data_IF_956774054514
#
_entry.id   IF_956774054514
#
_cell.length_a   1.000
_cell.length_b   1.000
_cell.length_c   1.000
_cell.angle_alpha   90.00
_cell.angle_beta   90.00
_cell.angle_gamma   90.00
#
_symmetry.space_group_name_H-M   'P 1'
#
loop_
_entity.id
_entity.type
_entity.pdbx_description
1 polymer ?
#
# COMPACT_ATOMS: atom_id res chain seq x y z
N UNK A 1 -22.71 12.00 -3.23
CA UNK A 1 -21.78 11.79 -4.41
C UNK A 1 -21.64 10.91 -5.38
N UNK A 2 -22.03 11.57 -6.90
CA UNK A 2 -22.12 10.31 -7.65
C UNK A 2 -20.96 9.85 -7.65
N UNK A 3 -20.33 8.35 -8.10
CA UNK A 3 -19.33 7.71 -8.32
C UNK A 3 -19.80 8.14 -9.93
N UNK A 4 -18.53 9.03 -10.10
CA UNK A 4 -17.95 9.48 -11.62
C UNK A 4 -17.33 7.48 -12.15
N UNK A 5 -18.41 7.11 -13.13
CA UNK A 5 -17.98 5.96 -13.67
C UNK A 5 -16.88 6.04 -13.96
N UNK A 6 -15.40 5.64 -13.84
CA UNK A 6 -13.82 5.89 -14.93
C UNK A 6 -14.24 5.40 -15.98
N UNK A 7 -14.24 5.54 -17.48
CA UNK A 7 -14.04 4.87 -18.48
C UNK A 7 -12.63 4.44 -18.90
N UNK A 8 -12.59 3.60 -18.43
CA UNK A 8 -11.50 2.78 -18.37
C UNK A 8 -11.10 2.16 -20.04
N UNK A 9 -12.09 2.33 -20.73
CA UNK A 9 -12.33 2.30 -22.10
C UNK A 9 -11.11 3.06 -22.68
N UNK A 10 -11.54 4.25 -22.90
CA UNK A 10 -11.23 5.56 -23.22
C UNK A 10 -9.76 5.63 -22.57
N UNK A 11 -9.17 5.34 -21.67
CA UNK A 11 -7.61 5.25 -20.60
C UNK A 11 -7.21 4.48 -21.54
N UNK A 12 -7.50 3.29 -21.14
CA UNK A 12 -6.72 2.08 -21.92
C UNK A 12 -6.25 2.86 -23.40
N UNK A 13 -7.11 3.17 -24.34
CA UNK A 13 -6.89 3.84 -25.99
C UNK A 13 -5.56 4.64 -25.34
N UNK A 14 -5.95 5.93 -24.89
CA UNK A 14 -5.14 6.91 -24.69
C UNK A 14 -3.28 6.30 -24.13
N UNK A 15 -3.66 5.35 -22.97
CA UNK A 15 -2.30 4.97 -22.13
C UNK A 15 -1.42 4.42 -23.71
N UNK A 16 -2.35 3.38 -24.42
CA UNK A 16 -1.58 2.39 -25.77
C UNK A 16 -1.35 3.39 -27.18
N UNK A 17 -1.87 4.64 -26.89
CA UNK A 17 -1.70 5.38 -27.99
C UNK A 17 -0.23 5.82 -28.14
N UNK A 18 0.20 5.22 -29.70
CA UNK A 18 1.47 5.83 -30.24
C UNK A 18 1.92 6.45 -30.58
N UNK A 19 1.91 7.87 -29.51
CA UNK A 19 2.30 9.15 -30.59
C UNK A 19 3.97 9.61 -29.76
N UNK A 20 4.24 9.23 -29.16
CA UNK A 20 5.89 9.42 -28.59
C UNK A 20 6.84 9.58 -29.03
N UNK A 21 7.43 10.59 -29.58
CA UNK A 21 8.80 10.25 -30.06
C UNK A 21 9.65 10.18 -29.25
N UNK A 22 10.87 9.69 -30.08
CA UNK A 22 11.91 8.94 -29.02
C UNK A 22 12.61 10.45 -28.13
N UNK A 23 12.69 11.93 -28.10
CA UNK A 23 12.74 13.02 -27.54
C UNK A 23 11.93 12.60 -26.10
N UNK A 24 10.91 12.12 -25.81
CA UNK A 24 10.20 12.10 -25.00
C UNK A 24 10.21 11.36 -23.72
N UNK A 25 11.07 10.06 -24.20
CA UNK A 25 11.63 9.02 -23.77
C UNK A 25 12.76 9.23 -22.46
N UNK A 26 12.72 9.65 -21.31
CA UNK A 26 13.80 9.78 -20.07
C UNK A 26 14.80 9.11 -20.18
N UNK A 27 16.38 9.63 -20.18
CA UNK A 27 16.94 8.49 -19.89
C UNK A 27 17.44 7.33 -20.97
N UNK A 28 16.93 7.10 -21.86
CA UNK A 28 16.59 6.09 -22.96
C UNK A 28 17.44 6.66 -24.23
N UNK A 29 18.42 6.24 -24.88
CA UNK A 29 19.14 6.11 -26.42
C UNK A 29 18.50 5.60 -27.04
N UNK A 30 18.67 6.10 -28.52
CA UNK A 30 17.74 5.64 -29.63
C UNK A 30 18.91 3.87 -30.19
N UNK A 31 20.34 3.82 -29.53
CA UNK A 31 20.82 2.43 -29.83
C UNK A 31 20.52 1.83 -28.63
N UNK A 32 20.41 2.11 -27.18
CA UNK A 32 19.76 1.98 -26.10
C UNK A 32 18.54 0.87 -26.40
N UNK A 33 17.00 1.58 -26.96
CA UNK A 33 16.09 0.80 -27.03
C UNK A 33 16.12 -0.20 -28.31
N UNK A 34 16.80 0.23 -29.55
CA UNK A 34 17.30 -0.93 -30.64
C UNK A 34 17.99 -2.21 -30.05
N UNK A 35 18.89 -2.12 -29.03
CA UNK A 35 19.27 -2.80 -28.57
C UNK A 35 18.62 -3.72 -27.74
N UNK A 36 17.85 -3.24 -26.95
CA UNK A 36 16.76 -4.01 -26.10
C UNK A 36 15.32 -4.32 -27.42
N UNK A 37 15.58 -4.34 -28.37
CA UNK A 37 14.53 -4.67 -29.30
C UNK A 37 14.98 -6.30 -29.75
N UNK A 38 16.21 -5.81 -29.80
CA UNK A 38 17.04 -7.13 -30.81
C UNK A 38 17.44 -8.20 -29.84
N UNK A 39 17.57 -8.31 -28.06
CA UNK A 39 17.69 -8.68 -27.18
C UNK A 39 16.14 -9.33 -26.73
N UNK A 40 15.10 -8.65 -27.17
CA UNK A 40 13.83 -9.28 -26.51
C UNK A 40 12.85 -8.70 -25.53
N UNK A 41 14.17 -7.61 -25.03
CA UNK A 41 13.28 -6.99 -23.64
C UNK A 41 12.41 -5.73 -24.13
N UNK A 42 12.76 -4.99 -25.29
CA UNK A 42 11.56 -4.50 -25.37
C UNK A 42 10.83 -4.45 -27.23
N UNK A 43 9.56 -5.05 -26.83
CA UNK A 43 8.73 -5.23 -28.46
C UNK A 43 8.82 -4.67 -29.23
N UNK A 44 8.65 -3.95 -30.00
CA UNK A 44 7.83 -3.12 -31.09
C UNK A 44 7.01 -4.42 -31.67
N UNK A 45 5.81 -4.54 -31.96
CA UNK A 45 4.82 -5.39 -32.55
C UNK A 45 4.67 -4.55 -33.79
N UNK A 46 5.51 -3.77 -34.70
CA UNK A 46 5.17 -3.36 -36.15
C UNK A 46 6.25 -4.69 -36.82
N UNK A 47 5.00 -4.94 -38.19
CA UNK A 47 5.61 -5.37 -39.50
C UNK A 47 6.19 -4.31 -40.16
N UNK A 48 7.41 -4.09 -39.95
CA UNK A 48 8.36 -2.96 -40.83
C UNK A 48 7.77 -2.86 -42.26
N UNK A 49 6.87 -1.10 -42.06
CA UNK A 49 6.80 -0.45 -43.37
C UNK A 49 6.26 1.10 -43.01
N UNK A 50 7.18 1.95 -42.84
CA UNK A 50 6.80 3.31 -42.86
C UNK A 50 6.55 3.94 -41.53
N UNK A 51 7.05 4.83 -40.88
CA UNK A 51 7.02 6.06 -39.85
C UNK A 51 8.22 5.87 -38.91
N UNK A 52 8.47 7.37 -38.43
CA UNK A 52 9.29 7.67 -37.24
C UNK A 52 8.31 6.50 -35.71
N UNK A 53 9.50 6.11 -35.42
CA UNK A 53 9.34 5.41 -34.02
C UNK A 53 8.59 6.38 -32.98
N UNK A 54 6.96 6.27 -32.88
CA UNK A 54 6.14 7.11 -31.47
C UNK A 54 5.87 5.25 -30.74
N UNK A 55 6.24 5.67 -29.66
CA UNK A 55 5.77 5.17 -28.77
C UNK A 55 4.46 5.49 -27.71
N UNK A 56 3.92 4.31 -27.10
CA UNK A 56 2.67 4.69 -26.36
C UNK A 56 3.71 5.07 -24.57
N UNK A 57 2.53 5.15 -24.10
CA UNK A 57 2.73 5.60 -22.39
C UNK A 57 3.00 4.10 -21.70
N UNK A 58 2.58 3.42 -21.68
CA UNK A 58 3.02 1.82 -21.79
C UNK A 58 4.54 1.64 -22.19
N UNK A 59 4.69 2.00 -23.14
CA UNK A 59 5.78 1.73 -23.77
C UNK A 59 6.98 2.79 -23.00
N UNK A 60 6.94 3.43 -22.52
CA UNK A 60 7.73 4.58 -21.79
C UNK A 60 8.15 4.05 -20.71
N UNK A 61 6.99 3.57 -20.20
CA UNK A 61 6.91 3.18 -18.69
C UNK A 61 7.63 2.04 -18.32
N UNK A 62 7.65 0.74 -19.55
CA UNK A 62 8.09 -0.37 -19.02
C UNK A 62 9.34 0.41 -19.65
N UNK A 63 9.98 1.21 -20.48
CA UNK A 63 11.56 1.83 -20.72
C UNK A 63 12.23 1.97 -19.39
N UNK A 64 11.18 2.66 -18.43
CA UNK A 64 11.76 3.00 -17.58
C UNK A 64 12.32 2.36 -16.35
N UNK A 65 10.95 1.65 -16.34
CA UNK A 65 11.42 0.46 -15.62
C UNK A 65 12.53 -0.61 -15.94
N UNK A 66 13.00 -0.93 -16.94
CA UNK A 66 13.75 -1.70 -17.50
C UNK A 66 15.26 -0.67 -17.11
N UNK A 67 15.10 0.99 -17.18
CA UNK A 67 16.14 1.72 -16.68
C UNK A 67 16.66 1.48 -14.70
N UNK A 68 15.51 1.77 -14.55
CA UNK A 68 15.29 1.59 -12.82
C UNK A 68 15.91 0.49 -12.14
N UNK A 69 15.64 -1.44 -12.89
CA UNK A 69 16.48 -2.13 -12.29
C UNK A 69 17.92 -2.53 -13.18
N UNK A 70 18.24 -1.76 -14.05
CA UNK A 70 19.81 -1.69 -14.82
C UNK A 70 20.19 -0.90 -13.59
N UNK A 71 19.43 0.46 -13.01
CA UNK A 71 20.52 1.07 -12.22
C UNK A 71 20.82 0.47 -11.14
N UNK A 72 19.31 -0.32 -10.51
CA UNK A 72 20.19 -1.63 -9.22
C UNK A 72 20.75 -2.49 -9.43
N UNK A 73 21.51 -2.65 -10.69
CA UNK A 73 22.30 -4.16 -11.31
C UNK A 73 22.18 -5.11 -11.65
N UNK A 74 20.78 -5.50 -12.34
CA UNK A 74 19.90 -6.22 -12.66
C UNK A 74 20.54 -6.46 -13.99
N UNK A 75 20.73 -8.13 -14.34
CA UNK A 75 21.14 -7.92 -15.64
C UNK A 75 20.06 -8.65 -16.59
N UNK A 76 19.93 -7.75 -18.27
CA UNK A 76 18.49 -8.22 -18.91
C UNK A 76 18.24 -9.60 -18.82
N UNK A 77 18.48 -10.54 -18.26
CA UNK A 77 18.01 -11.56 -18.38
C UNK A 77 17.27 -11.84 -17.23
N UNK A 78 17.67 -11.27 -15.80
CA UNK A 78 16.45 -10.88 -15.22
C UNK A 78 15.47 -10.23 -15.15
N UNK A 79 15.52 -9.29 -16.19
CA UNK A 79 14.41 -8.37 -16.60
C UNK A 79 13.73 -8.82 -17.39
N UNK A 80 13.90 -9.71 -18.36
CA UNK A 80 12.58 -9.84 -18.99
C UNK A 80 11.62 -11.06 -18.82
N UNK A 81 11.41 -11.76 -17.15
CA UNK A 81 10.68 -12.45 -16.69
C UNK A 81 9.95 -11.40 -15.79
N UNK A 82 10.38 -10.41 -15.41
CA UNK A 82 9.43 -9.06 -15.35
C UNK A 82 8.68 -8.61 -16.03
N UNK A 83 8.98 -8.49 -17.54
CA UNK A 83 8.49 -7.85 -18.53
C UNK A 83 7.24 -8.94 -19.12
N UNK A 84 7.36 -10.42 -18.73
CA UNK A 84 6.76 -10.98 -18.88
C UNK A 84 5.12 -11.17 -17.80
N UNK A 85 5.50 -11.01 -16.47
CA UNK A 85 4.71 -10.50 -15.47
C UNK A 85 3.82 -9.61 -16.05
N UNK A 86 4.68 -8.33 -16.00
CA UNK A 86 3.53 -6.84 -16.10
C UNK A 86 2.68 -6.95 -17.24
N UNK A 87 3.40 -7.82 -18.40
CA UNK A 87 2.30 -7.80 -19.70
C UNK A 87 1.53 -8.71 -19.99
N UNK A 88 1.18 -9.85 -18.89
CA UNK A 88 0.38 -10.17 -18.57
C UNK A 88 -1.34 -10.19 -18.22
N UNK A 89 -2.23 -10.85 -18.76
CA UNK A 89 -3.47 -10.24 -18.82
C UNK A 89 -4.19 -10.52 -17.56
N UNK A 90 -4.90 -9.64 -16.75
CA UNK A 90 -5.45 -9.10 -16.06
C UNK A 90 -6.87 -8.79 -15.80
N UNK A 91 -8.10 -8.19 -15.38
CA UNK A 91 -9.16 -7.55 -15.58
C UNK A 91 -9.21 -6.10 -14.69
N UNK A 92 -9.90 -5.57 -14.87
CA UNK A 92 -10.38 -4.26 -14.48
C UNK A 92 -11.81 -3.88 -14.99
N UNK A 93 -13.19 -3.52 -14.25
CA UNK A 93 -14.36 -3.43 -14.89
C UNK A 93 -14.46 -4.53 -16.14
N UNK A 94 -14.12 -5.44 -16.02
CA UNK A 94 -14.21 -7.26 -17.04
C UNK A 94 -13.82 -6.80 -18.33
N UNK A 95 -12.89 -5.83 -18.42
CA UNK A 95 -12.05 -5.44 -19.76
C UNK A 95 -10.74 -6.21 -19.27
N UNK A 96 -9.98 -6.78 -20.16
CA UNK A 96 -9.07 -7.54 -20.14
C UNK A 96 -8.15 -6.05 -20.51
N UNK A 97 -6.79 -6.04 -19.17
CA UNK A 97 -5.45 -5.12 -19.57
C UNK A 97 -4.30 -6.12 -18.95
N UNK A 98 -3.44 -5.49 -19.37
CA UNK A 98 -1.84 -6.04 -18.44
C UNK A 98 -2.08 -5.83 -17.02
N UNK A 99 -1.15 -6.27 -16.51
CA UNK A 99 -0.22 -5.46 -15.37
C UNK A 99 -0.43 -4.37 -15.23
N UNK A 100 0.68 -4.05 -16.30
CA UNK A 100 1.38 -2.56 -16.18
C UNK A 100 0.05 -1.51 -16.60
N UNK A 101 -0.47 -1.92 -17.43
CA UNK A 101 -2.22 -0.57 -17.84
C UNK A 101 -2.63 -1.01 -16.65
N UNK A 102 -2.80 -1.87 -15.90
CA UNK A 102 -3.76 -1.80 -14.53
C UNK A 102 -2.74 -0.79 -13.92
N UNK A 103 -1.41 -0.78 -13.42
CA UNK A 103 -0.85 -0.39 -12.52
C UNK A 103 -1.12 1.36 -12.91
N UNK A 104 -0.99 1.71 -14.36
CA UNK A 104 -0.88 3.10 -14.54
C UNK A 104 -2.00 3.50 -14.50
N UNK A 105 -3.18 2.43 -14.28
CA UNK A 105 -4.07 3.53 -13.84
C UNK A 105 -4.53 3.38 -12.93
N UNK A 106 -4.31 2.73 -11.78
CA UNK A 106 -4.05 2.84 -10.30
C UNK A 106 -3.10 3.76 -10.01
N UNK A 107 -2.40 4.46 -10.52
CA UNK A 107 -1.06 5.11 -9.90
C UNK A 107 -1.69 6.95 -10.72
N UNK A 108 -2.05 6.88 -11.90
CA UNK A 108 -2.59 7.91 -12.31
C UNK A 108 -3.48 8.90 -12.04
N UNK A 109 -5.05 7.59 -11.69
CA UNK A 109 -5.97 7.82 -12.08
C UNK A 109 -6.67 8.06 -9.89
N UNK A 110 -5.96 7.31 -9.20
CA UNK A 110 -6.25 6.64 -7.84
C UNK A 110 -5.56 7.20 -7.45
N UNK A 111 -4.21 7.41 -7.73
CA UNK A 111 -2.92 8.41 -6.76
C UNK A 111 -2.28 6.62 -5.97
N UNK A 112 -2.56 5.57 -6.16
CA UNK A 112 -2.57 4.41 -5.08
C UNK A 112 -1.03 4.13 -5.25
N UNK A 113 -0.53 4.20 -4.05
CA UNK A 113 0.98 3.33 -3.98
C UNK A 113 0.87 1.76 -5.04
N UNK A 114 1.95 1.94 -6.06
CA UNK A 114 2.25 -0.02 -6.07
C UNK A 114 3.72 0.31 -6.06
N UNK A 115 3.99 -0.94 -5.79
CA UNK A 115 5.02 -1.57 -5.57
C UNK A 115 5.05 -2.63 -6.61
N UNK A 116 6.82 -2.68 -7.28
CA UNK A 116 6.89 -3.48 -8.09
C UNK A 116 8.19 -4.79 -7.36
N UNK A 117 7.43 -6.15 -6.79
CA UNK A 117 8.75 -6.33 -5.83
C UNK A 117 9.29 -7.60 -6.94
N UNK A 118 10.75 -7.75 -6.30
CA UNK A 118 11.56 -8.89 -7.00
C UNK A 118 12.34 -9.67 -6.25
N UNK A 119 12.24 -10.90 -5.42
CA UNK A 119 12.70 -11.62 -4.64
C UNK A 119 14.35 -11.94 -4.94
N UNK A 120 14.96 -12.96 -4.45
CA UNK A 120 16.31 -13.59 -4.53
C UNK A 120 15.92 -14.55 -5.75
N UNK A 121 14.54 -15.50 -5.52
CA UNK A 121 14.34 -16.59 -6.34
C UNK A 121 13.85 -15.74 -7.46
N UNK A 122 13.55 -14.66 -7.68
CA UNK A 122 13.31 -14.41 -9.14
C UNK A 122 11.69 -13.87 -9.42
N UNK A 123 10.90 -14.48 -8.17
CA UNK A 123 9.44 -14.56 -8.15
C UNK A 123 9.45 -12.71 -7.64
N UNK A 124 8.12 -12.55 -8.76
CA UNK A 124 8.13 -11.37 -9.05
C UNK A 124 6.24 -10.66 -8.40
N UNK A 125 6.54 -10.02 -7.98
CA UNK A 125 4.74 -9.71 -7.43
C UNK A 125 4.16 -7.64 -7.51
N UNK A 126 3.34 -7.66 -7.74
CA UNK A 126 2.84 -6.23 -8.17
C UNK A 126 1.26 -5.84 -6.39
N UNK A 127 2.05 -5.20 -6.00
CA UNK A 127 1.34 -5.11 -4.75
C UNK A 127 1.32 -3.39 -4.49
N UNK A 128 0.10 -3.00 -4.09
CA UNK A 128 0.16 -1.76 -2.74
C UNK A 128 0.75 -2.12 -1.44
N UNK A 129 0.78 -0.93 -0.95
CA UNK A 129 1.30 -0.90 0.37
C UNK A 129 0.85 -1.99 1.81
N UNK A 130 -0.26 -2.53 1.60
CA UNK A 130 -1.10 -3.55 2.56
C UNK A 130 -1.05 -5.07 2.02
N UNK A 131 -0.67 -4.96 0.66
CA UNK A 131 -0.33 -6.52 0.34
C UNK A 131 0.84 -6.75 0.43
N UNK A 132 1.63 -5.37 0.63
CA UNK A 132 3.32 -5.70 0.59
C UNK A 132 3.55 -6.48 2.23
N UNK A 133 2.96 -5.18 2.89
CA UNK A 133 3.19 -5.76 4.48
C UNK A 133 3.14 -7.45 4.75
N UNK A 134 1.45 -7.75 4.37
CA UNK A 134 1.13 -9.25 4.64
C UNK A 134 2.17 -10.04 3.65
N UNK A 135 2.62 -9.48 2.77
CA UNK A 135 3.99 -10.72 2.15
C UNK A 135 5.19 -10.68 2.41
N UNK A 136 5.14 -9.61 3.61
CA UNK A 136 5.95 -9.51 4.38
C UNK A 136 6.09 -10.58 5.63
N UNK A 137 4.61 -10.33 6.41
CA UNK A 137 3.91 -10.99 7.44
C UNK A 137 4.22 -12.57 7.62
N UNK A 138 3.79 -12.84 5.92
CA UNK A 138 3.31 -14.44 5.68
C UNK A 138 4.38 -14.81 5.45
N UNK A 139 6.03 -14.25 5.37
CA UNK A 139 7.09 -15.05 4.93
C UNK A 139 7.39 -15.32 3.10
N UNK A 140 6.60 -14.92 2.35
CA UNK A 140 6.42 -14.79 1.08
C UNK A 140 7.22 -14.60 0.28
N UNK A 141 8.21 -13.07 1.32
CA UNK A 141 9.14 -12.03 0.60
C UNK A 141 9.75 -12.14 1.75
N UNK A 142 11.47 -12.22 1.63
CA UNK A 142 12.14 -12.00 2.52
C UNK A 142 13.25 -11.40 2.30
N UNK A 143 14.58 -11.33 1.40
CA UNK A 143 15.61 -10.57 0.62
C UNK A 143 14.60 -10.53 -0.65
N UNK A 144 14.43 -9.29 -1.14
CA UNK A 144 13.89 -8.76 -2.03
C UNK A 144 13.97 -7.40 -2.28
N UNK A 145 14.21 -6.70 -3.95
CA UNK A 145 14.22 -5.54 -4.49
C UNK A 145 12.77 -4.82 -4.63
N UNK A 146 12.33 -3.55 -4.56
CA UNK A 146 11.14 -2.91 -4.47
C UNK A 146 11.92 -2.08 -4.81
N UNK A 147 10.60 -1.71 -6.66
CA UNK A 147 10.04 -0.53 -7.31
C UNK A 147 9.17 0.61 -7.02
N UNK A 148 9.43 1.48 -6.80
CA UNK A 148 8.16 2.34 -6.44
C UNK A 148 7.32 3.02 -8.00
N UNK A 149 6.49 2.14 -8.34
CA UNK A 149 5.91 2.65 -9.67
C UNK A 149 5.49 4.19 -9.98
N UNK A 150 4.80 4.81 -8.87
CA UNK A 150 4.90 5.67 -8.47
C UNK A 150 5.80 6.70 -9.07
N UNK A 151 7.11 6.33 -8.67
CA UNK A 151 8.36 6.94 -9.05
C UNK A 151 8.74 7.02 -10.73
N UNK A 152 8.49 5.84 -11.00
CA UNK A 152 8.51 5.70 -12.19
C UNK A 152 7.61 6.79 -13.15
N UNK A 153 6.20 6.36 -12.46
CA UNK A 153 5.32 7.66 -13.54
C UNK A 153 5.84 8.97 -13.37
N UNK A 154 6.42 9.35 -12.21
CA UNK A 154 6.70 10.58 -11.67
C UNK A 154 8.09 11.17 -12.99
N UNK A 155 8.97 9.95 -12.77
CA UNK A 155 10.18 10.69 -13.75
C UNK A 155 10.11 10.72 -15.13
N UNK A 156 8.63 9.63 -15.80
CA UNK A 156 8.66 9.81 -16.76
C UNK A 156 7.48 10.11 -17.55
N UNK A 157 6.15 11.02 -16.76
CA UNK A 157 5.33 11.43 -17.24
C UNK A 157 4.21 12.49 -15.84
N UNK A 158 5.53 13.43 -15.76
CA UNK A 158 5.57 14.04 -14.63
C UNK A 158 4.36 15.14 -14.60
N UNK A 159 4.06 15.58 -15.58
CA UNK A 159 2.74 16.41 -16.10
C UNK A 159 1.06 15.75 -15.88
N UNK A 160 1.30 14.40 -15.80
CA UNK A 160 -0.08 13.60 -14.95
C UNK A 160 -0.02 13.02 -13.62
N UNK A 161 1.16 13.24 -13.24
CA UNK A 161 1.65 12.42 -11.83
C UNK A 161 1.11 13.33 -10.28
N UNK A 162 0.05 12.60 -9.75
CA UNK A 162 0.00 12.85 -8.31
C UNK A 162 0.31 12.58 -7.68
N UNK A 163 1.23 12.90 -5.94
CA UNK A 163 1.57 12.29 -5.18
C UNK A 163 1.01 11.63 -4.53
N UNK A 164 1.28 10.53 -4.48
CA UNK A 164 -0.10 9.00 -3.75
C UNK A 164 0.07 9.81 -2.46
N UNK A 165 -1.18 9.59 -1.79
CA UNK A 165 -1.83 9.99 -0.42
C UNK A 165 -1.49 8.77 0.38
N UNK A 166 -0.41 9.14 1.31
CA UNK A 166 0.06 8.11 2.29
C UNK A 166 -0.54 8.31 3.59
N UNK A 167 -1.71 9.32 4.01
CA UNK A 167 -2.58 9.79 5.22
C UNK A 167 -2.77 7.90 6.26
N UNK A 168 -3.38 7.05 5.29
CA UNK A 168 -3.32 6.06 5.99
C UNK A 168 -2.58 5.14 6.69
N UNK A 169 -1.12 5.47 6.28
CA UNK A 169 -0.06 4.87 6.80
C UNK A 169 0.93 6.24 7.57
N UNK A 170 -0.10 6.92 8.09
CA UNK A 170 0.36 7.95 9.20
C UNK A 170 0.74 6.49 10.39
N UNK A 171 1.68 6.19 10.69
CA UNK A 171 1.84 5.24 11.55
C UNK A 171 1.04 5.32 13.25
N UNK A 172 0.95 5.14 13.93
CA UNK A 172 -0.10 5.30 14.77
C UNK A 172 0.57 6.20 15.97
N UNK A 173 -0.04 7.08 16.20
CA UNK A 173 0.82 8.59 16.93
C UNK A 173 0.84 8.09 18.82
N UNK A 174 1.68 8.26 19.49
CA UNK A 174 1.63 7.29 20.78
C UNK A 174 0.82 7.52 21.70
N UNK A 175 -0.57 8.13 21.46
CA UNK A 175 -1.59 7.47 22.28
C UNK A 175 -2.27 7.06 21.34
N UNK A 176 -2.42 6.67 19.90
CA UNK A 176 -2.67 5.25 19.36
C UNK A 176 -2.58 4.34 19.67
N UNK A 177 -0.80 4.45 20.04
CA UNK A 177 -0.13 3.28 20.12
C UNK A 177 -0.58 2.74 21.91
N UNK A 178 -0.72 3.66 22.67
CA UNK A 178 -0.97 3.33 23.70
C UNK A 178 -2.24 2.45 24.09
N UNK A 179 -3.66 3.40 23.19
CA UNK A 179 -4.80 2.68 22.82
C UNK A 179 -4.74 1.22 22.82
N UNK A 180 -3.94 0.74 21.69
CA UNK A 180 -3.03 -0.56 20.97
C UNK A 180 -3.06 -1.61 22.11
N UNK A 181 -1.87 -1.04 23.09
CA UNK A 181 -1.07 -1.60 23.94
C UNK A 181 -2.66 -2.07 24.73
N UNK A 182 -3.31 -1.17 25.24
CA UNK A 182 -4.20 -1.79 26.75
C UNK A 182 -4.97 -2.53 25.85
N UNK A 183 -5.40 -2.03 24.96
CA UNK A 183 -6.74 -3.54 24.25
C UNK A 183 -5.70 -5.13 23.91
N UNK A 184 -4.54 -4.88 24.10
CA UNK A 184 -4.03 -6.07 23.75
C UNK A 184 -3.41 -6.59 25.10
N UNK A 185 -3.59 -5.88 26.37
CA UNK A 185 -2.93 -6.39 27.74
C UNK A 185 -3.75 -7.22 28.25
N UNK A 186 -5.27 -7.63 27.80
CA UNK A 186 -6.16 -8.67 28.19
C UNK A 186 -6.42 -8.05 29.56
N UNK A 187 -6.31 -7.26 30.20
CA UNK A 187 -6.24 -6.64 31.80
C UNK A 187 -7.97 -5.91 31.89
N UNK A 188 -8.46 -5.35 30.68
CA UNK A 188 -9.43 -4.67 30.71
C UNK A 188 -10.34 -5.36 29.85
N UNK A 189 -11.72 -5.67 30.29
CA UNK A 189 -12.89 -5.89 29.55
C UNK A 189 -13.22 -5.12 28.55
N UNK A 190 -13.31 -3.87 29.09
CA UNK A 190 -14.07 -2.49 27.72
C UNK A 190 -12.60 -1.64 27.83
N UNK A 191 -12.60 -0.82 26.91
CA UNK A 191 -11.74 0.57 27.10
C UNK A 191 -12.57 1.61 26.22
N UNK A 192 -12.97 2.57 27.02
CA UNK A 192 -13.51 3.85 26.14
C UNK A 192 -12.49 4.70 25.88
N UNK A 193 -12.52 5.32 25.06
CA UNK A 193 -11.27 6.11 24.75
C UNK A 193 -12.39 8.16 24.29
N UNK A 194 -11.94 8.99 24.72
CA UNK A 194 -12.22 9.93 24.73
C UNK A 194 -11.49 10.96 23.91
N UNK A 195 -11.91 11.66 22.53
CA UNK A 195 -11.30 12.74 21.61
C UNK A 195 -11.56 13.96 21.82
N UNK A 196 -10.66 14.85 22.09
CA UNK A 196 -11.06 16.38 21.47
C UNK A 196 -10.28 17.09 20.46
N UNK A 197 -10.78 18.22 19.71
CA UNK A 197 -10.13 18.50 18.62
C UNK A 197 -9.57 17.07 17.60
N UNK A 198 -10.00 16.00 17.32
CA UNK A 198 -9.62 15.37 16.61
C UNK A 198 -8.62 14.23 17.72
N UNK A 199 -8.20 15.04 18.35
CA UNK A 199 -6.71 14.11 19.24
C UNK A 199 -7.27 13.03 20.14
N UNK A 200 -6.30 12.38 20.69
CA UNK A 200 -6.63 11.14 22.26
C UNK A 200 -6.66 12.20 22.97
N UNK A 201 -7.60 12.41 24.29
CA UNK A 201 -7.14 13.23 25.36
C UNK A 201 -7.61 12.08 26.60
N UNK A 202 -8.13 11.38 26.50
CA UNK A 202 -8.72 10.55 28.05
C UNK A 202 -8.90 8.87 27.34
N UNK A 203 -8.22 7.94 28.18
CA UNK A 203 -8.41 6.37 27.90
C UNK A 203 -8.81 6.04 28.94
N UNK A 204 -9.81 5.18 29.26
CA UNK A 204 -10.40 4.97 30.76
C UNK A 204 -10.70 3.62 30.20
N UNK A 205 -10.34 2.52 31.32
CA UNK A 205 -10.24 0.54 31.60
C UNK A 205 -11.30 0.89 32.10
N UNK A 206 -12.05 -0.60 32.19
CA UNK A 206 -12.94 -1.25 32.86
C UNK A 206 -12.58 -3.13 33.07
N UNK A 207 -11.92 -2.79 34.51
CA UNK A 207 -11.33 -4.15 34.62
C UNK A 207 -12.12 -5.28 35.12
N UNK A 208 -12.18 -7.02 35.42
CA UNK A 208 -13.23 -7.25 36.19
C UNK A 208 -12.41 -7.51 37.27
N UNK A 209 -12.77 -7.06 38.73
CA UNK A 209 -12.40 -7.55 39.74
C UNK A 209 -12.79 -9.19 40.13
N UNK A 210 -12.02 -9.47 41.32
CA UNK A 210 -12.02 -11.03 41.64
C UNK A 210 -12.74 -10.86 42.87
N UNK A 211 -14.21 -11.29 43.06
CA UNK A 211 -15.04 -11.48 43.95
C UNK A 211 -14.40 -11.61 45.43
N UNK A 212 -13.43 -11.95 45.23
CA UNK A 212 -12.85 -12.81 46.63
C UNK A 212 -11.59 -11.22 47.08
N UNK A 213 -12.04 -10.03 46.65
CA UNK A 213 -11.21 -8.85 46.87
C UNK A 213 -12.27 -8.35 48.01
N UNK A 214 -11.45 -8.00 49.22
CA UNK A 214 -11.91 -7.33 50.26
C UNK A 214 -12.26 -5.92 49.75
N UNK A 215 -13.22 -5.17 49.77
CA UNK A 215 -13.92 -4.01 49.33
C UNK A 215 -12.61 -2.77 49.31
N UNK A 216 -12.59 -2.68 50.69
CA UNK A 216 -11.22 -1.81 51.29
C UNK A 216 -10.27 -1.82 50.61
N UNK A 217 -9.44 -3.00 50.26
CA UNK A 217 -8.72 -2.66 49.87
C UNK A 217 -8.17 -2.74 48.09
N UNK A 218 -9.83 -2.88 47.28
CA UNK A 218 -9.71 -1.98 45.88
C UNK A 218 -9.76 -0.60 46.35
N UNK A 219 -10.14 -0.38 47.71
CA UNK A 219 -10.25 1.27 47.46
C UNK A 219 -8.93 2.31 47.58
N UNK A 220 -8.05 0.93 47.86
CA UNK A 220 -6.69 2.57 48.20
C UNK A 220 -5.93 1.77 46.91
N UNK A 221 -6.37 1.32 45.62
CA UNK A 221 -5.25 0.92 44.96
C UNK A 221 -5.14 2.37 44.07
N UNK A 222 -5.62 3.42 43.37
CA UNK A 222 -6.11 3.91 43.00
C UNK A 222 -6.52 5.36 43.12
N UNK A 223 -5.42 6.60 42.91
CA UNK A 223 -6.35 7.99 43.23
C UNK A 223 -7.67 8.25 42.45
N UNK A 224 -7.65 7.93 41.65
CA UNK A 224 -9.50 8.28 40.66
C UNK A 224 -9.73 6.29 40.11
N UNK A 225 -10.89 6.43 40.61
CA UNK A 225 -11.77 5.00 40.23
C UNK A 225 -13.10 5.24 40.34
N UNK A 226 -13.33 4.44 39.45
CA UNK A 226 -15.11 4.47 39.51
C UNK A 226 -15.46 2.75 40.07
N UNK A 227 -16.34 2.47 40.96
CA UNK A 227 -16.12 0.96 40.94
C UNK A 227 -17.68 0.57 41.30
N UNK A 228 -18.25 -0.21 40.44
CA UNK A 228 -19.71 -1.14 40.38
C UNK A 228 -19.60 -2.27 41.01
N UNK A 229 -20.62 -2.46 41.81
CA UNK A 229 -20.74 -3.80 42.44
C UNK A 229 -22.13 -4.01 42.41
N UNK A 230 -22.16 -5.52 41.26
CA UNK A 230 -23.79 -5.60 41.56
C UNK A 230 -24.27 -6.88 42.32
N UNK A 231 -25.21 -6.99 42.90
CA UNK A 231 -25.38 -8.28 44.02
C UNK A 231 -26.74 -8.82 43.15
N UNK A 232 -26.85 -10.11 43.62
CA UNK A 232 -28.19 -10.83 43.12
C UNK A 232 -28.74 -12.06 44.32
N UNK A 233 -29.78 -12.12 44.91
CA UNK A 233 -29.90 -12.83 45.83
C UNK A 233 -28.92 -12.80 46.64
N UNK A 234 -28.59 -11.86 47.29
CA UNK A 234 -27.55 -11.81 48.14
C UNK A 234 -26.18 -12.18 48.24
N UNK A 235 -25.58 -12.70 47.18
CA UNK A 235 -24.29 -12.45 46.44
C UNK A 235 -23.48 -11.77 45.63
N UNK A 236 -22.91 -11.27 45.57
CA UNK A 236 -21.39 -10.15 44.95
C UNK A 236 -21.69 -11.07 43.65
N UNK A 237 -22.24 -10.52 42.57
CA UNK A 237 -22.57 -11.43 41.16
C UNK A 237 -21.52 -10.11 40.60
N UNK A 238 -20.96 -9.72 40.71
CA UNK A 238 -19.93 -8.55 39.93
C UNK A 238 -19.50 -7.54 40.82
N UNK A 239 -17.83 -7.40 40.11
CA UNK A 239 -17.57 -6.28 40.57
C UNK A 239 -16.52 -5.75 39.81
N UNK A 240 -16.76 -4.62 38.76
CA UNK A 240 -16.27 -4.09 37.83
C UNK A 240 -15.62 -2.81 38.36
N UNK A 241 -14.22 -2.05 38.21
CA UNK A 241 -13.75 -0.99 38.12
C UNK A 241 -13.33 -0.57 36.80
N UNK A 242 -13.38 1.10 36.61
CA UNK A 242 -13.08 1.69 35.50
C UNK A 242 -11.53 2.81 36.59
N UNK A 243 -10.96 2.86 35.52
CA UNK A 243 -9.65 3.61 35.77
C UNK A 243 -9.43 4.79 34.76
N UNK A 244 -8.86 5.62 35.34
CA UNK A 244 -8.36 6.63 33.98
C UNK A 244 -6.95 6.69 33.87
N UNK A 245 -6.55 7.07 32.68
CA UNK A 245 -5.39 7.51 31.83
C UNK A 245 -4.97 8.61 31.14
N UNK A 246 -4.59 9.89 31.74
CA UNK A 246 -4.71 10.90 30.40
C UNK A 246 -3.66 10.60 29.59
N UNK A 247 -4.13 11.08 28.38
CA UNK A 247 -3.01 10.66 26.86
C UNK A 247 -2.03 11.66 27.39
N UNK A 248 -0.42 11.40 26.67
CA UNK A 248 0.53 12.21 27.34
C UNK A 248 1.23 13.28 26.17
#
# INVERSE_FOLDING_TARGET
MKKEHTDYSNLLRLLNEKEYANKYIVNAERRMITHWQDIGLFQDKRNTSAGWNKFSLIDILWMGIIIEYRNLGFPNEKIKPVRQFLFEETKIDNLKVSKLEYATIQVLAFAKALYLITDIAGNIYLADDYEYVKLLQQGKVTNHIVLNLNQVVKENISVLFSEPNFNAFAGLNKDEIQVMLILRSESYQSVQVTKKNGEIDMIEGTERISEKDRIIDILKQHEYQNIEIKQANGKVVLISRTVKQKAK
#
